data_IF_968832563386
#
_entry.id   IF_968832563386
#
_cell.length_a   1.000
_cell.length_b   1.000
_cell.length_c   1.000
_cell.angle_alpha   90.00
_cell.angle_beta   90.00
_cell.angle_gamma   90.00
#
_symmetry.space_group_name_H-M   'P 1'
#
loop_
_entity.id
_entity.type
_entity.pdbx_description
1 polymer ?
#
# COMPACT_ATOMS: atom_id res chain seq x y z
N UNK A 1 -41.41 -21.21 -17.86
CA UNK A 1 -40.71 -20.19 -18.76
C UNK A 1 -40.03 -19.48 -17.48
N UNK A 2 -38.71 -19.71 -17.14
CA UNK A 2 -38.05 -19.34 -16.40
C UNK A 2 -37.10 -18.58 -16.88
N UNK A 3 -37.56 -17.29 -16.62
CA UNK A 3 -36.71 -16.00 -16.87
C UNK A 3 -35.57 -16.16 -16.19
N UNK A 4 -34.42 -16.39 -17.04
CA UNK A 4 -32.89 -16.28 -16.77
C UNK A 4 -32.96 -15.04 -15.73
N UNK A 5 -32.50 -14.61 -14.85
CA UNK A 5 -31.83 -14.11 -14.10
C UNK A 5 -30.40 -13.56 -14.57
N UNK A 6 -30.16 -12.83 -15.54
CA UNK A 6 -29.07 -12.34 -15.96
C UNK A 6 -28.65 -10.72 -14.87
N UNK A 7 -27.82 -11.44 -13.98
CA UNK A 7 -27.46 -10.48 -12.87
C UNK A 7 -26.30 -9.27 -13.99
N UNK A 8 -27.11 -8.10 -13.81
CA UNK A 8 -26.22 -6.97 -14.15
C UNK A 8 -25.08 -6.62 -13.85
N UNK A 9 -23.78 -7.51 -15.03
CA UNK A 9 -22.69 -7.13 -14.24
C UNK A 9 -22.38 -6.05 -13.42
N UNK A 10 -22.15 -5.57 -12.50
CA UNK A 10 -21.84 -3.90 -11.86
C UNK A 10 -20.46 -3.88 -12.76
N UNK A 11 -20.59 -2.82 -13.78
CA UNK A 11 -19.52 -2.56 -14.62
C UNK A 11 -18.31 -2.23 -13.57
N UNK A 12 -17.56 -2.53 -13.20
CA UNK A 12 -16.19 -2.25 -12.72
C UNK A 12 -15.08 -1.36 -13.05
N UNK A 13 -15.29 0.31 -13.38
CA UNK A 13 -14.62 1.10 -13.68
C UNK A 13 -13.19 1.04 -13.78
N UNK A 14 -12.69 1.17 -12.59
CA UNK A 14 -10.54 0.24 -12.49
C UNK A 14 -10.72 -0.66 -13.55
N UNK A 15 -11.58 -1.80 -13.41
CA UNK A 15 -11.35 -3.11 -13.69
C UNK A 15 -10.99 -2.86 -15.74
N UNK A 16 -12.10 -2.15 -16.28
CA UNK A 16 -12.44 -2.20 -17.65
C UNK A 16 -11.20 -1.22 -17.90
N UNK A 17 -11.05 0.23 -16.78
CA UNK A 17 -9.65 0.77 -17.89
C UNK A 17 -8.48 -0.41 -17.75
N UNK A 18 -7.75 -0.98 -16.90
CA UNK A 18 -7.05 -1.75 -16.43
C UNK A 18 -7.13 -3.20 -17.37
N UNK A 19 -8.32 -3.40 -18.27
CA UNK A 19 -7.80 -4.29 -19.47
C UNK A 19 -7.87 -3.58 -20.84
N UNK A 20 -8.56 -2.14 -20.94
CA UNK A 20 -8.37 -1.67 -22.42
C UNK A 20 -7.15 -1.45 -22.10
N UNK A 21 -6.23 -0.61 -21.38
CA UNK A 21 -4.84 -0.18 -21.34
C UNK A 21 -3.92 -1.58 -21.45
N UNK A 22 -4.39 -3.19 -21.19
CA UNK A 22 -3.96 -3.86 -21.60
C UNK A 22 -3.99 -4.33 -23.31
N UNK A 23 -5.07 -4.15 -23.67
CA UNK A 23 -4.91 -4.19 -24.88
C UNK A 23 -4.66 -3.40 -25.59
N UNK A 24 -4.54 -2.46 -25.74
CA UNK A 24 -3.37 -1.22 -26.29
C UNK A 24 -2.23 -1.32 -25.81
N UNK A 25 -1.46 -2.33 -24.98
CA UNK A 25 -0.04 -2.04 -24.44
C UNK A 25 0.23 -2.91 -25.63
N UNK A 26 -0.58 -4.58 -26.00
CA UNK A 26 -0.43 -5.11 -26.37
C UNK A 26 -0.09 -5.06 -27.67
N UNK A 27 -0.95 -4.44 -28.40
CA UNK A 27 -0.62 -3.66 -29.86
C UNK A 27 0.64 -2.70 -30.21
N UNK A 28 0.96 -2.17 -29.35
CA UNK A 28 1.93 -1.15 -29.29
C UNK A 28 3.43 -2.00 -29.00
N UNK A 29 3.38 -2.78 -28.08
CA UNK A 29 4.42 -4.01 -27.61
C UNK A 29 4.38 -5.45 -27.71
N UNK A 30 3.90 -6.01 -28.92
CA UNK A 30 3.67 -7.70 -28.61
C UNK A 30 4.37 -8.25 -28.00
N UNK A 31 5.76 -7.86 -27.97
CA UNK A 31 6.66 -8.78 -26.63
C UNK A 31 5.70 -8.73 -25.31
N UNK A 32 5.25 -8.06 -25.21
CA UNK A 32 4.57 -7.99 -23.44
C UNK A 32 3.27 -9.17 -23.05
N UNK A 33 2.70 -9.40 -24.33
CA UNK A 33 1.60 -9.72 -24.26
C UNK A 33 1.20 -11.22 -23.32
N UNK A 34 2.39 -12.04 -23.45
CA UNK A 34 2.23 -12.91 -22.73
C UNK A 34 2.29 -12.61 -20.86
N UNK A 35 3.15 -11.89 -20.58
CA UNK A 35 3.14 -11.37 -19.59
C UNK A 35 1.37 -10.32 -19.05
N UNK A 36 0.56 -9.76 -19.94
CA UNK A 36 -0.35 -8.62 -19.75
C UNK A 36 -1.59 -9.94 -19.88
N UNK A 37 -1.42 -10.68 -20.87
CA UNK A 37 -2.88 -12.11 -20.72
C UNK A 37 -2.58 -12.62 -19.84
N UNK A 38 -1.44 -13.50 -19.01
CA UNK A 38 -1.28 -13.77 -17.30
C UNK A 38 -1.83 -12.86 -16.76
N UNK A 39 -1.06 -11.48 -16.37
CA UNK A 39 -1.61 -10.76 -15.30
C UNK A 39 -2.47 -9.84 -15.00
N UNK A 40 -3.23 -9.66 -16.45
CA UNK A 40 -4.66 -9.22 -17.15
C UNK A 40 -5.76 -9.74 -17.44
N UNK A 41 -5.47 -9.92 -18.45
CA UNK A 41 -6.66 -10.76 -19.85
C UNK A 41 -7.37 -11.97 -19.52
N UNK A 42 -6.74 -12.57 -19.21
CA UNK A 42 -6.72 -13.64 -18.57
C UNK A 42 -7.76 -14.35 -17.37
N UNK A 43 -8.32 -12.95 -16.56
CA UNK A 43 -9.20 -12.54 -15.30
C UNK A 43 -9.96 -12.02 -15.65
N UNK A 44 -11.17 -12.78 -14.84
CA UNK A 44 -12.62 -12.32 -15.27
C UNK A 44 -13.00 -10.87 -14.18
N UNK A 45 -12.11 -10.55 -13.46
CA UNK A 45 -12.34 -9.46 -12.31
C UNK A 45 -10.61 -9.00 -11.74
N UNK A 46 -10.57 -7.87 -11.16
CA UNK A 46 -9.66 -7.15 -10.53
C UNK A 46 -9.44 -7.93 -9.24
N UNK A 47 -9.51 -8.49 -8.46
CA UNK A 47 -9.24 -9.34 -7.59
C UNK A 47 -8.85 -10.65 -7.79
N UNK A 48 -9.38 -10.96 -8.89
CA UNK A 48 -8.95 -12.43 -9.63
C UNK A 48 -7.23 -12.25 -9.84
N UNK A 49 -7.04 -11.04 -10.91
CA UNK A 49 -5.78 -10.19 -11.24
C UNK A 49 -4.63 -10.16 -10.04
N UNK A 50 -5.39 -9.49 -9.56
CA UNK A 50 -4.77 -8.83 -8.24
C UNK A 50 -3.85 -9.82 -7.18
N UNK A 51 -4.99 -10.96 -6.65
CA UNK A 51 -4.75 -12.56 -6.05
C UNK A 51 -3.99 -13.20 -7.23
N UNK A 52 -3.47 -13.35 -8.60
CA UNK A 52 -2.71 -14.17 -9.00
C UNK A 52 -1.33 -13.02 -9.39
N UNK A 53 -1.40 -12.57 -9.88
CA UNK A 53 -0.21 -11.26 -9.10
C UNK A 53 0.71 -11.47 -7.72
N UNK A 54 -0.51 -11.23 -6.61
CA UNK A 54 0.51 -11.18 -5.51
C UNK A 54 1.06 -12.71 -5.01
N UNK A 55 0.10 -13.31 -5.64
CA UNK A 55 0.71 -15.42 -5.52
C UNK A 55 1.71 -15.63 -6.76
N UNK A 56 2.53 -14.99 -7.79
CA UNK A 56 3.40 -15.43 -8.05
C UNK A 56 4.37 -14.20 -8.23
N UNK A 57 4.24 -13.66 -7.42
CA UNK A 57 5.26 -12.63 -6.45
C UNK A 57 5.46 -13.80 -5.19
N UNK A 58 4.56 -13.92 -4.32
CA UNK A 58 4.97 -14.73 -3.03
C UNK A 58 5.73 -15.92 -3.23
N UNK A 59 5.00 -16.73 -4.08
CA UNK A 59 5.12 -18.66 -4.47
C UNK A 59 6.79 -18.71 -3.80
N UNK A 60 6.63 -19.81 -3.52
CA UNK A 60 8.21 -20.22 -3.41
C UNK A 60 8.02 -21.87 -3.52
N UNK A 61 9.17 -22.32 -2.87
CA UNK A 61 9.57 -23.74 -2.71
C UNK A 61 9.05 -24.20 -1.91
N UNK A 62 8.54 -23.62 -0.65
CA UNK A 62 7.69 -23.74 0.61
C UNK A 62 6.15 -23.44 0.62
N UNK A 63 5.64 -22.48 -0.30
CA UNK A 63 4.44 -22.80 -0.69
C UNK A 63 4.29 -21.94 -2.18
N UNK A 64 3.51 -23.20 -2.39
CA UNK A 64 3.02 -23.46 -4.24
C UNK A 64 1.99 -21.61 -4.78
N UNK A 65 1.98 -21.30 -5.63
CA UNK A 65 1.21 -20.28 -6.21
C UNK A 65 -0.16 -20.62 -6.17
N UNK A 66 -0.34 -21.32 -6.57
CA UNK A 66 -2.00 -22.31 -6.32
C UNK A 66 -2.53 -21.82 -4.76
N UNK A 67 -1.21 -22.51 -3.78
CA UNK A 67 -1.82 -22.15 -2.37
C UNK A 67 -2.08 -20.88 -2.12
N UNK A 68 -1.25 -19.88 -2.34
CA UNK A 68 -1.17 -18.75 -2.23
C UNK A 68 -2.53 -17.67 -3.34
N UNK A 69 -2.65 -18.20 -4.40
CA UNK A 69 -4.51 -18.04 -5.16
C UNK A 69 -5.45 -18.25 -4.21
N UNK A 70 -5.58 -19.68 -3.47
CA UNK A 70 -6.87 -19.67 -2.41
C UNK A 70 -6.81 -19.01 -1.46
N UNK A 71 -5.44 -18.51 -0.74
CA UNK A 71 -5.82 -17.43 -0.01
C UNK A 71 -6.01 -16.42 -0.09
N UNK A 72 -5.44 -15.71 -1.84
CA UNK A 72 -6.51 -14.33 -2.29
C UNK A 72 -7.89 -14.70 -2.09
N UNK A 73 -8.33 -15.38 -3.29
CA UNK A 73 -9.34 -16.12 -3.18
C UNK A 73 -10.30 -15.89 -2.21
N UNK A 74 -10.16 -16.66 -1.12
CA UNK A 74 -10.72 -17.01 0.23
C UNK A 74 -10.82 -15.43 1.06
N UNK A 75 -9.86 -15.13 0.69
CA UNK A 75 -9.55 -13.32 1.80
C UNK A 75 -10.68 -12.82 1.07
N UNK A 76 -10.74 -12.07 -0.36
CA UNK A 76 -11.56 -11.43 -1.26
C UNK A 76 -13.19 -11.58 -1.07
N UNK A 77 -13.32 -12.83 -1.21
CA UNK A 77 -14.73 -13.53 -0.51
C UNK A 77 -15.40 -13.61 0.87
N UNK A 78 -14.36 -13.74 1.51
CA UNK A 78 -15.02 -13.28 2.70
C UNK A 78 -14.77 -11.68 3.39
N UNK A 79 -14.36 -11.09 2.70
CA UNK A 79 -13.75 -9.81 2.97
C UNK A 79 -13.59 -9.11 1.72
N UNK A 80 -15.07 -8.21 1.37
CA UNK A 80 -15.28 -7.19 -0.08
C UNK A 80 -13.97 -5.90 0.41
N UNK A 81 -14.20 -5.39 1.54
CA UNK A 81 -13.66 -4.32 1.63
C UNK A 81 -12.30 -4.52 1.74
N UNK A 82 -11.49 -5.23 0.98
CA UNK A 82 -10.07 -5.63 0.91
C UNK A 82 -9.77 -5.25 -0.30
N UNK A 83 -10.60 -5.68 -1.31
CA UNK A 83 -10.52 -5.24 -3.08
C UNK A 83 -11.07 -3.48 -2.78
N UNK A 84 -11.87 -2.84 -2.37
CA UNK A 84 -12.48 -1.71 -2.45
C UNK A 84 -10.90 -1.08 -2.15
N UNK A 85 -10.36 -1.26 -0.60
CA UNK A 85 -9.19 -1.00 -0.23
C UNK A 85 -8.06 -0.83 -1.54
N UNK A 86 -7.86 -1.76 -2.10
CA UNK A 86 -7.06 -2.16 -2.97
C UNK A 86 -7.27 -1.25 -4.35
N UNK A 87 -8.63 -0.54 -4.68
CA UNK A 87 -8.97 0.19 -6.01
C UNK A 87 -8.65 1.43 -5.29
N UNK A 88 -8.81 1.79 -4.07
CA UNK A 88 -8.47 3.10 -3.12
C UNK A 88 -6.84 3.39 -3.44
N UNK A 89 -5.95 2.46 -3.16
CA UNK A 89 -4.55 2.17 -3.34
C UNK A 89 -3.85 2.56 -4.89
N UNK A 90 -4.81 1.84 -5.71
CA UNK A 90 -4.45 2.16 -6.61
C UNK A 90 -4.93 3.38 -7.72
N UNK A 91 -5.80 3.93 -7.32
CA UNK A 91 -5.80 5.25 -7.63
C UNK A 91 -5.17 6.26 -7.01
N UNK A 92 -5.27 6.08 -5.42
CA UNK A 92 -4.04 7.25 -5.04
C UNK A 92 -2.22 6.99 -5.85
N UNK A 93 -2.31 5.74 -5.54
CA UNK A 93 -0.72 5.46 -6.88
C UNK A 93 -0.42 6.38 -8.37
N UNK A 94 -1.84 5.98 -9.12
CA UNK A 94 -1.87 6.83 -10.31
C UNK A 94 -2.03 8.15 -9.86
N UNK A 95 -3.05 8.76 -8.92
CA UNK A 95 -3.42 10.31 -9.21
C UNK A 95 -2.15 11.12 -8.40
N UNK A 96 -1.23 10.76 -7.43
CA UNK A 96 0.13 10.76 -7.01
C UNK A 96 1.26 10.83 -7.41
N UNK A 97 1.78 10.08 -7.94
CA UNK A 97 2.92 9.58 -8.82
C UNK A 97 2.89 10.15 -10.25
N UNK A 98 3.64 11.00 -10.23
CA UNK A 98 3.91 11.84 -12.07
C UNK A 98 4.54 10.89 -12.88
N UNK A 99 4.61 9.86 -12.21
CA UNK A 99 5.28 8.71 -13.29
C UNK A 99 4.63 7.65 -13.90
N UNK A 100 3.62 7.53 -13.10
CA UNK A 100 2.78 6.51 -13.33
C UNK A 100 1.42 7.25 -14.13
N UNK A 101 0.98 6.73 -15.42
CA UNK A 101 0.24 7.12 -16.39
C UNK A 101 -0.67 5.98 -16.84
N UNK A 102 -1.02 4.79 -16.60
CA UNK A 102 -1.93 4.12 -16.61
C UNK A 102 -2.07 3.18 -15.64
N UNK A 103 -3.58 2.54 -15.22
CA UNK A 103 -4.06 1.66 -14.14
C UNK A 103 -3.68 0.52 -14.34
N UNK A 104 -2.91 0.01 -15.10
CA UNK A 104 -2.03 -1.07 -15.46
C UNK A 104 -0.84 -1.48 -14.62
N UNK A 105 -0.33 -0.02 -14.84
CA UNK A 105 1.02 0.05 -14.07
C UNK A 105 1.53 0.09 -12.72
N UNK A 106 0.30 0.00 -11.77
CA UNK A 106 0.62 -0.09 -10.16
C UNK A 106 0.44 -1.49 -10.33
N UNK A 107 -0.59 -2.46 -10.55
CA UNK A 107 -0.78 -4.01 -10.45
C UNK A 107 0.39 -4.50 -11.09
N UNK A 108 1.03 -4.23 -11.86
CA UNK A 108 1.99 -5.32 -12.84
C UNK A 108 3.11 -5.19 -12.44
N UNK A 109 3.49 -3.78 -12.37
CA UNK A 109 5.04 -3.40 -12.10
C UNK A 109 5.55 -2.42 -10.80
N UNK A 110 4.48 -1.79 -9.29
CA UNK A 110 4.86 -1.27 -8.92
C UNK A 110 4.74 -1.69 -7.78
N UNK A 111 6.21 -2.13 -7.12
CA UNK A 111 6.38 -2.85 -5.72
C UNK A 111 5.55 -2.42 -4.25
N UNK A 112 5.90 -0.86 -4.48
CA UNK A 112 4.54 -0.42 -3.24
C UNK A 112 3.67 -0.65 -2.90
N UNK A 113 2.73 -0.55 -4.59
CA UNK A 113 1.10 -0.98 -4.60
C UNK A 113 1.15 -3.05 -4.07
N UNK A 114 1.82 -3.25 -4.69
CA UNK A 114 1.76 -4.79 -4.62
C UNK A 114 2.03 -5.50 -3.04
N UNK A 115 3.10 -4.57 -2.43
CA UNK A 115 3.14 -5.06 -1.21
C UNK A 115 2.37 -4.60 -0.41
N UNK A 116 1.77 -3.56 -0.20
CA UNK A 116 0.82 -3.20 0.26
C UNK A 116 -0.44 -4.33 0.45
N UNK A 117 -0.71 -4.23 -0.85
CA UNK A 117 -2.07 -5.49 -1.26
C UNK A 117 -1.74 -6.83 -0.48
N UNK A 118 -0.18 -7.53 -0.78
CA UNK A 118 0.23 -8.19 0.37
C UNK A 118 0.05 -8.17 1.55
N UNK A 119 0.84 -7.43 2.16
CA UNK A 119 0.52 -7.11 3.39
C UNK A 119 -1.52 -7.41 4.54
N UNK A 120 -2.19 -6.56 3.05
CA UNK A 120 -3.93 -6.83 3.73
C UNK A 120 -4.02 -8.09 3.84
N UNK A 121 -3.95 -9.20 2.83
CA UNK A 121 -3.96 -10.49 2.89
C UNK A 121 -2.66 -10.58 4.48
N UNK A 122 -2.45 -10.60 4.62
CA UNK A 122 -1.79 -11.28 5.90
C UNK A 122 -2.20 -10.35 6.79
N UNK A 123 -2.52 -9.47 7.06
CA UNK A 123 -3.64 -8.61 7.73
C UNK A 123 -4.89 -9.65 8.21
N UNK A 124 -5.22 -9.96 6.97
CA UNK A 124 -6.50 -11.25 7.29
C UNK A 124 -6.41 -12.12 7.64
N UNK A 125 -5.54 -12.60 7.24
CA UNK A 125 -5.00 -13.96 8.08
C UNK A 125 -4.62 -14.29 9.65
N UNK A 126 -4.02 -12.78 10.23
CA UNK A 126 -3.80 -12.54 11.07
C UNK A 126 -5.00 -11.81 11.86
N UNK A 127 -6.02 -11.66 11.62
CA UNK A 127 -7.66 -11.01 12.65
C UNK A 127 -7.91 -12.42 12.05
N UNK A 128 -7.95 -13.09 11.73
CA UNK A 128 -8.73 -14.88 11.47
C UNK A 128 -7.75 -15.67 12.02
N UNK A 129 -6.84 -15.58 13.06
CA UNK A 129 -6.08 -16.73 13.66
C UNK A 129 -4.82 -17.05 13.04
N UNK A 130 -4.74 -17.06 11.85
CA UNK A 130 -3.86 -17.85 11.16
C UNK A 130 -2.31 -17.08 10.88
N UNK A 131 -2.01 -17.05 12.14
CA UNK A 131 -0.48 -16.16 12.32
C UNK A 131 0.77 -16.48 12.02
N UNK A 132 0.65 -17.84 11.77
CA UNK A 132 2.07 -18.92 10.73
C UNK A 132 1.63 -18.06 9.64
N UNK A 133 0.73 -18.11 8.57
CA UNK A 133 0.59 -18.00 7.65
C UNK A 133 0.72 -16.33 7.33
N UNK A 134 0.28 -15.97 8.20
CA UNK A 134 0.75 -14.48 8.15
C UNK A 134 1.98 -13.86 8.26
N UNK A 135 3.12 -14.43 9.00
CA UNK A 135 4.26 -14.03 9.19
C UNK A 135 5.05 -14.59 7.82
N UNK A 136 4.68 -15.56 7.38
CA UNK A 136 5.13 -16.58 5.91
C UNK A 136 4.59 -15.04 4.90
N UNK A 137 3.76 -14.65 4.72
CA UNK A 137 3.45 -13.62 3.81
C UNK A 137 4.31 -12.35 4.03
N UNK A 138 4.85 -11.66 5.54
CA UNK A 138 5.43 -10.92 5.85
C UNK A 138 6.83 -10.88 5.23
N UNK A 139 7.07 -12.53 5.59
CA UNK A 139 8.78 -12.70 5.58
C UNK A 139 8.64 -12.70 3.98
N UNK A 140 8.05 -13.48 3.12
CA UNK A 140 7.93 -13.29 1.28
C UNK A 140 8.06 -11.60 0.51
N UNK A 141 6.95 -11.26 1.66
CA UNK A 141 7.05 -9.78 1.17
C UNK A 141 8.11 -8.74 1.56
N UNK A 142 8.86 -8.97 2.58
CA UNK A 142 10.15 -8.60 2.80
C UNK A 142 10.81 -8.58 1.85
N UNK A 143 11.57 -10.28 1.81
CA UNK A 143 12.36 -10.53 0.52
C UNK A 143 12.12 -10.22 -0.72
N UNK A 144 10.56 -10.31 -1.34
CA UNK A 144 10.63 -9.56 -2.60
C UNK A 144 10.34 -8.22 -3.13
N UNK A 145 10.41 -7.50 -2.04
CA UNK A 145 9.63 -6.43 -2.11
C UNK A 145 11.11 -5.07 -1.09
N UNK A 146 11.48 -6.00 -0.73
CA UNK A 146 12.15 -5.38 0.33
C UNK A 146 11.30 -4.02 1.34
N UNK A 147 9.83 -4.61 2.30
CA UNK A 147 8.93 -4.21 2.43
C UNK A 147 8.97 -5.04 3.37
N UNK A 148 8.95 -4.24 5.09
CA UNK A 148 8.65 -5.39 6.07
C UNK A 148 7.25 -4.42 6.75
N UNK A 149 6.30 -5.13 7.00
CA UNK A 149 5.07 -4.39 7.79
C UNK A 149 4.10 -5.73 8.52
N UNK A 150 4.39 -5.76 9.77
CA UNK A 150 3.80 -6.38 10.84
C UNK A 150 2.55 -6.82 10.59
N UNK A 151 1.47 -7.83 10.44
CA UNK A 151 0.67 -8.30 10.13
C UNK A 151 -0.45 -8.06 11.10
N UNK A 152 -0.02 -7.19 12.34
CA UNK A 152 -1.19 -7.21 13.24
C UNK A 152 -1.24 -5.12 13.10
N UNK A 153 -0.23 -4.50 12.27
CA UNK A 153 -0.61 -2.99 12.38
C UNK A 153 -1.81 -2.75 11.56
N UNK A 154 -2.16 -1.77 11.82
CA UNK A 154 -3.77 -1.43 11.06
C UNK A 154 -3.26 0.04 9.85
N UNK A 155 -3.55 -0.49 8.81
CA UNK A 155 -3.33 0.77 7.96
C UNK A 155 -4.87 0.97 7.32
N UNK A 156 -4.85 2.07 6.63
CA UNK A 156 -5.86 2.47 6.35
C UNK A 156 -6.08 1.53 4.68
N UNK A 157 -7.14 2.91 3.68
CA UNK A 157 -7.00 2.81 2.13
C UNK A 157 -6.69 4.24 1.96
N UNK A 158 -6.86 3.98 0.44
CA UNK A 158 -5.87 5.05 -0.32
C UNK A 158 -4.62 5.26 -0.03
N UNK A 159 -3.64 4.26 0.23
CA UNK A 159 -2.15 4.26 0.78
C UNK A 159 -1.29 4.21 -1.01
N UNK A 160 -0.49 5.32 -0.66
CA UNK A 160 0.51 5.45 -1.87
C UNK A 160 2.05 4.96 -1.24
N UNK A 161 3.12 4.21 -1.21
CA UNK A 161 4.21 3.68 -1.08
C UNK A 161 5.05 4.12 -2.22
N UNK A 162 5.71 5.02 -2.63
CA UNK A 162 6.64 5.50 -3.75
C UNK A 162 7.86 5.08 -3.58
N UNK A 163 8.76 4.10 -4.52
CA UNK A 163 9.41 3.86 -4.98
C UNK A 163 9.93 2.46 -3.51
N UNK A 164 9.20 2.15 -2.60
CA UNK A 164 8.95 1.62 -1.77
C UNK A 164 10.34 0.47 -1.43
N UNK A 165 11.93 1.39 -1.28
CA UNK A 165 12.32 0.04 -0.55
C UNK A 165 12.81 0.04 0.94
N UNK A 166 12.56 -0.52 1.82
CA UNK A 166 13.52 -0.42 3.04
C UNK A 166 12.19 0.07 4.04
N UNK A 167 11.32 0.07 3.52
CA UNK A 167 9.64 0.11 4.53
C UNK A 167 10.08 -0.80 5.87
N UNK A 168 9.72 -0.34 6.99
CA UNK A 168 9.25 -0.71 8.07
C UNK A 168 8.33 -0.10 8.75
N UNK A 169 7.44 -1.14 9.04
CA UNK A 169 5.76 -0.87 9.77
C UNK A 169 5.93 -1.59 10.96
N UNK A 170 6.07 -1.66 12.48
CA UNK A 170 6.16 -2.62 14.03
C UNK A 170 4.55 -2.78 13.72
N UNK A 171 4.43 -3.98 14.67
CA UNK A 171 3.36 -4.28 14.86
C UNK A 171 2.44 -3.53 15.37
N UNK A 172 2.42 -2.52 16.48
CA UNK A 172 1.59 -1.48 17.19
C UNK A 172 1.31 -0.13 16.09
N UNK A 173 1.17 -0.11 15.02
CA UNK A 173 1.58 0.95 14.32
C UNK A 173 0.25 0.95 13.63
N UNK A 174 -0.33 2.35 13.43
CA UNK A 174 -1.63 2.44 12.71
C UNK A 174 -1.13 3.74 11.84
N UNK A 175 -1.89 3.31 10.64
CA UNK A 175 -2.11 4.65 9.56
C UNK A 175 -3.37 4.76 9.33
N UNK A 176 -3.37 5.84 8.75
CA UNK A 176 -4.66 6.54 8.82
C UNK A 176 -5.02 6.16 6.99
N UNK A 177 -6.16 6.82 6.52
CA UNK A 177 -6.56 7.03 5.22
C UNK A 177 -5.64 7.67 4.69
N UNK A 178 -5.68 7.39 3.26
CA UNK A 178 -4.80 8.55 2.20
C UNK A 178 -3.54 9.05 2.47
N UNK A 179 -2.65 7.97 3.12
CA UNK A 179 -1.55 8.49 3.78
C UNK A 179 -0.10 8.28 2.57
N UNK A 180 0.45 8.87 2.30
CA UNK A 180 1.53 8.68 1.69
C UNK A 180 2.84 8.45 1.80
N UNK A 181 3.59 7.79 2.07
CA UNK A 181 5.02 6.86 2.20
C UNK A 181 5.90 7.28 1.40
N UNK A 182 6.88 7.33 1.09
CA UNK A 182 8.35 7.34 0.44
C UNK A 182 9.28 6.43 1.23
N UNK A 183 9.86 5.90 0.01
CA UNK A 183 11.24 5.05 0.50
C UNK A 183 11.62 5.17 1.89
N UNK A 184 12.34 4.55 2.53
CA UNK A 184 13.01 4.00 3.56
C UNK A 184 12.20 4.53 5.02
N UNK A 185 11.28 4.85 5.03
CA UNK A 185 10.20 5.35 6.31
C UNK A 185 10.23 4.19 7.11
N UNK A 186 10.33 4.23 8.42
CA UNK A 186 10.34 3.34 9.47
C UNK A 186 9.30 4.24 10.44
N UNK A 187 7.99 3.02 10.54
CA UNK A 187 7.31 3.27 11.61
C UNK A 187 7.76 2.38 12.87
N UNK A 188 8.55 2.64 13.92
CA UNK A 188 9.20 1.80 14.65
C UNK A 188 9.19 1.96 16.22
N UNK A 189 9.48 1.23 17.14
CA UNK A 189 8.99 0.95 18.53
C UNK A 189 10.36 1.77 18.76
N UNK A 190 10.32 2.16 20.24
CA UNK A 190 12.06 2.07 21.04
C UNK A 190 12.70 1.22 21.61
N UNK A 191 11.87 -0.18 21.41
CA UNK A 191 12.95 -1.34 21.83
C UNK A 191 13.08 -1.88 22.90
N UNK A 192 12.22 -1.32 23.76
CA UNK A 192 11.80 -2.04 25.54
C UNK A 192 10.50 -1.84 25.94
N UNK A 193 9.21 -1.51 25.33
CA UNK A 193 8.61 -2.10 25.66
C UNK A 193 7.45 -2.85 24.49
N UNK A 194 6.42 -3.75 25.26
CA UNK A 194 6.13 -5.04 24.85
C UNK A 194 4.69 -4.57 24.15
N UNK A 195 3.99 -3.90 24.94
CA UNK A 195 2.72 -2.89 24.72
C UNK A 195 2.69 -2.19 23.58
N UNK A 196 1.70 -0.86 23.01
CA UNK A 196 1.55 0.22 22.54
C UNK A 196 2.87 0.54 22.43
N UNK A 197 3.75 0.75 21.23
CA UNK A 197 4.83 0.67 21.07
C UNK A 197 5.51 1.76 19.80
N UNK A 198 4.48 1.57 18.88
CA UNK A 198 4.58 2.14 17.26
C UNK A 198 3.86 3.88 17.17
N UNK A 199 4.27 4.41 16.23
CA UNK A 199 3.92 5.37 15.59
C UNK A 199 1.92 5.31 15.11
N UNK A 200 1.15 6.27 15.12
CA UNK A 200 -0.22 6.64 15.33
C UNK A 200 0.14 7.70 14.39
N UNK A 201 -0.52 7.51 12.85
CA UNK A 201 0.18 8.17 11.77
C UNK A 201 -1.54 8.59 11.24
N UNK A 202 -1.71 10.11 11.69
CA UNK A 202 -3.13 10.17 11.23
C UNK A 202 -3.68 10.12 9.37
N UNK A 203 -4.98 10.46 9.42
CA UNK A 203 -5.27 10.81 7.59
C UNK A 203 -4.66 12.06 7.05
N UNK A 204 -4.08 11.91 5.23
CA UNK A 204 -3.55 12.75 4.62
C UNK A 204 -2.31 13.19 5.22
N UNK A 205 -1.56 12.13 5.71
CA UNK A 205 -0.11 12.41 6.02
C UNK A 205 0.56 11.63 4.72
N UNK A 206 1.89 12.77 4.50
CA UNK A 206 3.24 12.92 4.06
C UNK A 206 4.08 12.49 4.68
N UNK A 207 5.26 11.57 4.47
CA UNK A 207 6.50 11.07 4.66
C UNK A 207 7.29 11.08 4.10
N UNK A 208 8.15 11.69 4.24
CA UNK A 208 9.38 12.00 2.87
C UNK A 208 10.20 10.81 3.28
N UNK A 209 11.25 10.66 2.49
CA UNK A 209 11.71 9.69 2.27
C UNK A 209 12.92 9.10 3.38
N UNK A 210 13.05 8.37 3.79
CA UNK A 210 14.38 8.26 4.96
C UNK A 210 13.54 8.80 6.17
N UNK A 211 12.73 8.89 6.38
CA UNK A 211 12.19 9.32 7.88
C UNK A 211 11.45 8.42 8.56
N UNK A 212 12.08 8.67 10.26
CA UNK A 212 12.02 7.66 11.16
C UNK A 212 10.92 8.17 12.13
N UNK A 213 9.97 7.85 12.38
CA UNK A 213 8.91 7.99 13.05
C UNK A 213 9.20 6.96 14.40
N UNK A 214 9.16 7.28 15.57
CA UNK A 214 9.78 6.18 16.46
C UNK A 214 9.05 6.50 18.14
N UNK A 215 8.62 5.36 18.13
CA UNK A 215 7.48 5.32 19.91
C UNK A 215 6.05 5.56 19.56
N UNK A 216 5.56 5.25 20.32
CA UNK A 216 4.16 5.82 20.43
C UNK A 216 3.75 6.82 21.27
N UNK A 217 3.68 8.03 19.58
CA UNK A 217 3.40 9.14 19.00
C UNK A 217 2.52 8.97 18.14
N UNK A 218 2.22 10.11 17.97
CA UNK A 218 1.26 10.63 17.56
C UNK A 218 1.44 11.60 16.34
N UNK A 219 0.80 11.42 15.06
CA UNK A 219 1.31 11.95 13.74
C UNK A 219 0.00 12.65 13.05
N UNK A 220 -0.37 14.53 13.16
CA UNK A 220 -1.84 14.52 13.23
C UNK A 220 -2.34 14.53 11.87
N UNK A 221 -3.07 14.49 11.48
CA UNK A 221 -4.27 14.45 10.01
C UNK A 221 -3.78 15.89 9.21
N UNK A 222 -3.34 15.37 7.93
CA UNK A 222 -2.70 16.34 7.01
C UNK A 222 -1.26 17.05 7.51
N UNK A 223 -0.38 16.26 8.54
CA UNK A 223 0.69 16.90 8.71
C UNK A 223 2.13 16.41 7.35
N UNK A 224 3.07 17.16 7.50
CA UNK A 224 4.34 16.69 7.35
C UNK A 224 5.35 15.94 7.39
N UNK A 225 5.63 15.06 7.18
CA UNK A 225 7.04 14.87 7.94
C UNK A 225 8.35 14.86 6.99
N UNK A 226 8.98 15.91 6.73
CA UNK A 226 10.10 16.01 6.18
C UNK A 226 11.38 14.94 5.48
N UNK A 227 12.13 14.83 4.51
CA UNK A 227 12.70 13.45 4.14
C UNK A 227 13.47 13.66 4.97
N UNK A 228 14.31 12.48 5.70
CA UNK A 228 15.37 12.20 6.76
C UNK A 228 14.92 12.62 7.99
N UNK A 229 13.96 12.95 7.99
CA UNK A 229 13.32 13.56 9.58
C UNK A 229 13.38 11.88 10.84
N UNK A 230 14.19 12.33 11.83
CA UNK A 230 13.82 11.56 12.88
C UNK A 230 13.08 12.26 13.99
N UNK A 231 11.15 11.79 13.40
CA UNK A 231 10.08 12.14 14.64
C UNK A 231 9.98 11.32 16.29
N UNK A 232 10.44 12.23 17.29
CA UNK A 232 10.21 11.08 18.58
C UNK A 232 9.34 11.91 20.13
N UNK A 233 8.62 12.77 18.98
CA UNK A 233 7.49 13.17 20.17
C UNK A 233 6.34 13.82 18.66
N UNK A 234 5.11 14.26 19.60
CA UNK A 234 3.90 13.62 18.68
C UNK A 234 3.62 15.40 18.02
N UNK A 235 3.22 15.35 17.00
CA UNK A 235 2.70 16.02 15.72
C UNK A 235 1.76 16.57 15.39
N UNK A 236 1.53 17.78 16.00
CA UNK A 236 0.03 18.65 15.50
C UNK A 236 -0.37 18.41 14.54
N UNK A 237 -1.92 18.30 13.91
CA UNK A 237 -2.30 18.11 13.30
C UNK A 237 -2.11 19.32 11.85
N UNK A 238 -1.63 19.28 10.33
CA UNK A 238 -1.61 20.46 9.78
C UNK A 238 -0.11 21.31 9.78
N UNK A 239 1.23 20.51 10.55
CA UNK A 239 2.05 20.96 10.89
C UNK A 239 3.23 19.89 9.83
N UNK A 240 4.36 20.89 9.40
CA UNK A 240 5.76 20.31 8.94
C UNK A 240 6.44 19.98 10.45
N UNK A 241 6.93 18.76 10.14
CA UNK A 241 8.26 18.61 10.94
C UNK A 241 9.64 17.96 10.17
N UNK A 242 10.77 18.73 10.50
CA UNK A 242 12.07 18.32 9.93
C UNK A 242 12.92 18.36 10.29
N UNK A 243 14.26 17.40 10.83
CA UNK A 243 15.27 17.68 11.30
C UNK A 243 15.44 16.66 12.04
N UNK A 244 16.60 16.16 12.84
CA UNK A 244 17.16 14.64 13.61
C UNK A 244 17.76 15.85 15.01
N UNK A 245 16.82 15.83 15.83
CA UNK A 245 16.05 15.16 16.19
C UNK A 245 14.70 16.40 15.69
N UNK A 246 13.79 15.47 15.08
CA UNK A 246 12.72 16.85 14.14
C UNK A 246 12.02 17.88 15.01
N UNK A 247 11.78 19.11 14.64
CA UNK A 247 11.11 20.16 14.99
C UNK A 247 10.51 20.29 14.20
N UNK A 248 8.91 21.05 14.68
CA UNK A 248 7.60 21.97 13.94
C UNK A 248 8.49 22.80 13.18
N UNK A 249 8.81 22.96 12.02
CA UNK A 249 9.19 23.82 11.10
C UNK A 249 8.34 24.90 9.84
N UNK A 250 6.75 24.64 10.13
CA UNK A 250 5.97 25.31 10.00
C UNK A 250 4.11 24.40 9.53
N UNK A 251 3.72 25.29 8.57
CA UNK A 251 2.50 24.79 8.45
C UNK A 251 2.54 23.13 7.32
N UNK A 252 1.76 22.58 6.68
CA UNK A 252 1.92 21.36 6.04
C UNK A 252 1.86 21.92 4.35
N UNK A 253 1.69 23.40 4.02
CA UNK A 253 1.79 24.06 2.76
C UNK A 253 0.81 24.54 2.30
N UNK A 254 -0.43 22.88 2.48
CA UNK A 254 -1.94 22.75 1.54
C UNK A 254 -2.43 21.92 2.60
N UNK A 255 -3.82 21.77 2.38
CA UNK A 255 -4.65 21.13 3.16
C UNK A 255 -4.98 19.61 3.18
N UNK A 256 -3.68 18.31 1.55
CA UNK A 256 -3.99 17.53 1.56
C UNK A 256 -2.47 17.37 1.14
N UNK A 257 -1.43 17.20 2.16
CA UNK A 257 0.05 16.86 1.58
C UNK A 257 0.21 15.54 0.88
N UNK A 258 -0.55 14.49 1.78
CA UNK A 258 -0.36 13.47 0.75
C UNK A 258 -0.62 13.06 -0.62
N UNK A 259 -1.34 13.83 -1.03
CA UNK A 259 -2.47 14.12 -2.09
C UNK A 259 -1.22 14.94 -3.17
N UNK A 260 -0.94 16.33 -2.79
CA UNK A 260 0.08 17.11 -3.60
C UNK A 260 1.31 16.90 -3.70
N UNK A 261 1.76 15.29 -2.88
CA UNK A 261 3.28 15.08 -2.82
C UNK A 261 4.57 16.49 -3.00
N UNK A 262 3.92 17.75 -1.85
CA UNK A 262 5.04 18.79 -2.24
C UNK A 262 5.75 18.27 -1.02
N UNK A 263 7.08 18.12 -1.35
CA UNK A 263 8.02 18.00 -0.52
C UNK A 263 9.07 19.00 0.12
N UNK A 264 8.88 20.25 -0.96
CA UNK A 264 9.56 21.24 -0.58
C UNK A 264 9.47 22.53 0.97
N UNK A 265 9.93 22.71 1.10
CA UNK A 265 10.13 23.04 2.40
C UNK A 265 10.15 24.98 2.43
N UNK A 266 9.36 25.33 2.14
CA UNK A 266 9.44 27.01 1.50
C UNK A 266 9.22 27.41 2.75
N UNK A 267 10.06 28.47 2.80
CA UNK A 267 10.57 29.16 4.38
C UNK A 267 11.73 28.81 4.68
N UNK A 268 12.00 28.01 5.15
CA UNK A 268 13.44 27.96 5.34
C UNK A 268 14.73 28.35 5.26
N UNK A 269 14.63 29.83 5.05
CA UNK A 269 15.57 30.88 4.66
C UNK A 269 16.70 31.23 5.61
#
# INVERSE_FOLDING_TARGET
MAIANTSLRQVDPVWQRICDEGRDAISQEPLVGALIHAGVLNHDSFENALGYRIAMKLASTEMSEQTMRDIATNAYEAEPDLALAARADLVATYDRDPACHRFMQPLLFFKGFQAIQAYRLGHWLWENGKKDLAYFIQMRTSEMFGIDIHPAAKIGKGIMIDHAHSIVVGETAVVGDNVSMLHSVTLGGTGKEDDDRHPKIGDGVLIGAGAKVLGNIHVGNCSRVAAGSVVLTDVPPKKTVAGVPAKIVGEAGCSQPAISMDQLLSGLD
#
